data_IF_567461850923
#
_entry.id   IF_567461850923
#
_cell.length_a   1.000
_cell.length_b   1.000
_cell.length_c   1.000
_cell.angle_alpha   90.00
_cell.angle_beta   90.00
_cell.angle_gamma   90.00
#
_symmetry.space_group_name_H-M   'P 1'
#
loop_
_entity.id
_entity.type
_entity.pdbx_description
1 polymer ?
#
# COMPACT_ATOMS: atom_id res chain seq x y z
N UNK A 1 -2.89 -12.03 -4.66
CA UNK A 1 -2.79 -12.31 -6.54
C UNK A 1 -1.74 -12.59 -6.79
N UNK A 2 -1.43 -13.23 -7.54
CA UNK A 2 -0.14 -13.85 -8.37
C UNK A 2 0.96 -12.44 -8.80
N UNK A 3 0.04 -12.19 -9.61
CA UNK A 3 0.87 -10.92 -10.30
C UNK A 3 1.49 -9.68 -9.77
N UNK A 4 0.39 -9.59 -8.66
CA UNK A 4 0.86 -8.14 -7.60
C UNK A 4 2.19 -8.82 -6.96
N UNK A 5 2.35 -9.84 -6.68
CA UNK A 5 3.03 -10.77 -5.70
C UNK A 5 4.21 -11.12 -6.45
N UNK A 6 4.52 -11.29 -7.75
CA UNK A 6 5.50 -11.38 -8.49
C UNK A 6 5.87 -9.69 -8.47
N UNK A 7 5.52 -8.71 -8.71
CA UNK A 7 6.20 -7.25 -8.60
C UNK A 7 6.92 -7.28 -7.44
N UNK A 8 6.23 -7.76 -5.87
CA UNK A 8 6.55 -7.78 -4.97
C UNK A 8 7.74 -8.44 -5.03
N UNK A 9 7.91 -9.57 -5.48
CA UNK A 9 8.96 -10.52 -5.21
C UNK A 9 10.62 -10.02 -5.90
N UNK A 10 10.39 -9.70 -6.81
CA UNK A 10 10.94 -9.27 -7.90
C UNK A 10 12.18 -7.96 -7.72
N UNK A 11 10.60 -6.63 -7.21
CA UNK A 11 11.13 -5.27 -7.11
C UNK A 11 11.10 -4.85 -5.50
N UNK A 12 11.07 -5.83 -4.25
CA UNK A 12 10.64 -5.59 -3.33
C UNK A 12 12.28 -6.36 -2.20
N UNK A 13 12.66 -5.42 -1.92
CA UNK A 13 13.52 -6.17 -0.93
C UNK A 13 12.87 -6.57 0.27
N UNK A 14 12.07 -7.14 0.29
CA UNK A 14 11.20 -7.15 2.31
C UNK A 14 11.85 -8.51 2.37
N UNK A 15 12.34 -9.73 1.61
CA UNK A 15 13.17 -10.74 2.43
C UNK A 15 14.11 -10.24 3.06
N UNK A 16 15.49 -9.50 2.58
CA UNK A 16 16.09 -9.08 3.29
C UNK A 16 16.36 -8.01 4.15
N UNK A 17 15.60 -7.19 4.06
CA UNK A 17 15.50 -5.70 4.43
C UNK A 17 13.35 -5.38 5.39
N UNK A 18 13.10 -6.80 5.82
CA UNK A 18 11.90 -6.47 6.17
C UNK A 18 11.03 -5.03 7.02
N UNK A 19 12.56 -4.83 7.71
CA UNK A 19 11.97 -3.72 8.63
C UNK A 19 12.11 -2.26 8.30
N UNK A 20 13.07 -2.00 7.22
CA UNK A 20 13.26 -0.77 6.66
C UNK A 20 12.24 -0.74 5.64
N UNK A 21 11.86 -1.94 4.79
CA UNK A 21 10.24 -1.61 4.07
C UNK A 21 9.31 -1.28 4.81
N UNK A 22 9.04 -2.23 6.04
CA UNK A 22 8.02 -1.30 6.71
C UNK A 22 8.22 0.20 6.98
N UNK A 23 9.40 0.54 7.67
CA UNK A 23 9.21 1.59 7.84
C UNK A 23 9.08 2.86 6.54
N UNK A 24 9.54 2.06 5.46
CA UNK A 24 9.21 3.66 4.48
C UNK A 24 7.97 3.29 4.16
N UNK A 25 6.89 2.15 4.28
CA UNK A 25 5.60 2.16 4.62
C UNK A 25 4.63 2.87 5.27
N UNK A 26 5.27 2.41 6.53
CA UNK A 26 4.61 3.94 7.59
C UNK A 26 5.45 4.91 7.34
N UNK A 27 6.13 5.81 7.06
CA UNK A 27 6.35 6.84 6.96
C UNK A 27 5.20 7.35 5.34
N UNK A 28 4.88 6.52 4.32
CA UNK A 28 4.27 6.88 3.41
C UNK A 28 2.47 6.91 4.01
N UNK A 29 2.24 6.28 4.98
CA UNK A 29 1.11 6.08 5.53
C UNK A 29 1.26 7.48 6.45
N UNK A 30 1.90 7.66 7.19
CA UNK A 30 1.88 8.83 8.21
C UNK A 30 1.98 9.95 7.21
N UNK A 31 2.83 10.16 6.50
CA UNK A 31 2.82 11.62 5.75
C UNK A 31 1.68 11.40 5.12
N UNK A 32 0.54 10.51 4.59
CA UNK A 32 -0.55 10.94 3.41
C UNK A 32 -1.70 11.18 4.68
N UNK A 33 -1.45 10.62 6.05
CA UNK A 33 -2.69 10.65 6.89
C UNK A 33 -2.63 11.85 7.59
N UNK A 34 -1.78 12.24 8.27
CA UNK A 34 -1.47 13.39 9.12
C UNK A 34 -0.50 14.53 8.63
N UNK A 35 0.27 14.48 7.66
CA UNK A 35 0.81 15.79 7.14
C UNK A 35 -0.28 17.05 6.10
N UNK A 36 0.47 17.51 5.92
CA UNK A 36 -0.30 18.49 4.72
C UNK A 36 -0.70 18.23 3.53
N UNK A 37 -1.79 18.67 2.62
CA UNK A 37 -2.34 18.27 1.62
C UNK A 37 -0.80 18.30 0.85
N UNK A 38 -0.30 19.15 0.78
CA UNK A 38 1.35 19.19 -0.24
C UNK A 38 1.86 18.05 -0.03
N UNK A 39 2.12 17.49 1.25
CA UNK A 39 3.32 16.75 1.54
C UNK A 39 2.74 15.29 1.15
N UNK A 40 1.38 15.36 1.51
CA UNK A 40 0.55 13.62 0.93
C UNK A 40 0.58 13.78 -0.54
N UNK A 41 0.69 14.70 -1.33
CA UNK A 41 0.39 14.80 -2.88
C UNK A 41 1.91 14.39 -3.26
N UNK A 42 3.04 15.24 -2.64
CA UNK A 42 4.42 15.40 -2.96
C UNK A 42 4.72 13.74 -3.14
N UNK A 43 4.05 12.72 -2.11
CA UNK A 43 4.56 11.35 -1.24
C UNK A 43 3.83 10.70 -2.31
N UNK A 44 2.51 10.98 -2.21
CA UNK A 44 1.55 10.34 -3.63
C UNK A 44 2.50 9.96 -5.08
N UNK A 45 2.91 11.30 -5.62
CA UNK A 45 3.60 11.42 -6.96
C UNK A 45 5.09 10.58 -6.90
N UNK A 46 5.77 10.80 -5.50
CA UNK A 46 7.02 9.98 -5.78
C UNK A 46 6.94 8.54 -5.77
N UNK A 47 5.40 7.86 -5.48
CA UNK A 47 5.40 6.36 -5.30
C UNK A 47 4.90 5.74 -6.63
N UNK A 48 3.90 6.94 -7.04
CA UNK A 48 3.59 6.84 -8.56
C UNK A 48 4.60 6.68 -9.37
N UNK A 49 5.41 7.47 -9.28
CA UNK A 49 6.71 7.15 -10.35
C UNK A 49 7.40 6.45 -10.11
N UNK A 50 7.66 6.04 -8.91
CA UNK A 50 8.42 4.31 -8.78
C UNK A 50 7.60 3.23 -9.43
N UNK A 51 6.27 3.16 -9.25
CA UNK A 51 5.18 2.32 -9.56
C UNK A 51 4.68 2.24 -11.27
N UNK A 52 5.27 3.47 -12.13
CA UNK A 52 5.42 3.84 -13.32
C UNK A 52 6.56 2.98 -14.00
N UNK A 53 7.79 2.84 -13.07
CA UNK A 53 9.00 1.89 -13.92
C UNK A 53 8.75 0.64 -13.51
N UNK A 54 8.19 -0.24 -12.57
CA UNK A 54 8.29 -1.23 -12.53
C UNK A 54 7.44 -2.05 -13.22
N UNK A 55 7.91 -3.10 -14.11
CA UNK A 55 6.99 -4.06 -14.75
C UNK A 55 8.38 -5.03 -15.13
N UNK A 56 7.06 -6.15 -15.78
CA UNK A 56 8.00 -7.51 -15.50
C UNK A 56 7.04 -8.44 -16.11
N UNK A 57 7.45 -9.75 -16.22
CA UNK A 57 6.87 -10.89 -16.49
C UNK A 57 6.84 -11.51 -15.47
N UNK A 58 5.58 -12.46 -15.25
CA UNK A 58 5.18 -13.58 -14.16
C UNK A 58 5.82 -14.99 -14.03
N UNK A 59 6.16 -15.48 -13.64
CA UNK A 59 6.45 -17.50 -13.39
C UNK A 59 5.79 -17.60 -15.04
N UNK A 60 4.55 -17.22 -14.97
CA UNK A 60 3.42 -18.02 -15.43
C UNK A 60 3.40 -17.17 -17.20
N UNK A 61 4.11 -16.66 -17.39
CA UNK A 61 4.30 -15.76 -18.99
C UNK A 61 3.85 -14.41 -18.53
N UNK A 62 2.99 -14.15 -17.83
CA UNK A 62 1.99 -13.19 -18.22
C UNK A 62 2.88 -11.70 -17.32
N UNK A 63 2.75 -10.29 -18.65
CA UNK A 63 3.22 -9.30 -18.14
C UNK A 63 2.63 -8.62 -17.06
N UNK A 64 2.99 -7.99 -16.29
CA UNK A 64 2.64 -7.08 -15.51
C UNK A 64 3.06 -5.58 -15.28
N UNK A 65 2.55 -4.90 -14.71
CA UNK A 65 2.51 -3.37 -14.40
C UNK A 65 2.49 -3.12 -12.99
N UNK A 66 3.19 -2.29 -11.80
CA UNK A 66 3.30 -2.12 -10.58
C UNK A 66 2.13 -1.01 -11.08
N UNK A 67 1.94 0.10 -11.91
CA UNK A 67 0.94 0.60 -12.20
C UNK A 67 -0.43 0.11 -12.35
N UNK A 68 -0.27 -0.87 -13.11
CA UNK A 68 -1.58 -1.27 -13.42
C UNK A 68 -2.76 -1.21 -11.94
N UNK A 69 -3.59 -0.86 -12.41
CA UNK A 69 -5.29 -0.12 -11.09
C UNK A 69 -5.56 -1.01 -10.55
N UNK A 70 -5.43 -2.19 -11.64
CA UNK A 70 -6.74 -3.50 -10.93
C UNK A 70 -5.44 -4.30 -9.76
N UNK A 71 -4.33 -3.92 -10.09
CA UNK A 71 -2.89 -4.70 -8.94
C UNK A 71 -2.95 -3.44 -7.93
N UNK A 72 -3.03 -2.02 -7.96
CA UNK A 72 -2.67 -1.22 -7.02
C UNK A 72 -4.15 -1.03 -6.14
N UNK A 73 -5.26 -1.42 -6.74
CA UNK A 73 -6.43 -1.50 -5.56
C UNK A 73 -6.06 -2.99 -5.16
N UNK A 74 -5.96 -4.25 -5.62
CA UNK A 74 -5.61 -5.11 -5.11
C UNK A 74 -4.45 -5.41 -3.66
N UNK A 75 -3.72 -4.78 -4.06
CA UNK A 75 -2.00 -4.26 -2.86
C UNK A 75 -2.78 -2.93 -1.92
N UNK A 76 -3.50 -2.16 -2.33
CA UNK A 76 -4.07 -1.30 -1.23
C UNK A 76 -5.21 -1.92 -0.34
N UNK A 77 -5.68 -3.01 -0.75
CA UNK A 77 -6.87 -3.48 -0.02
C UNK A 77 -6.14 -4.20 0.67
N UNK A 78 -5.16 -5.39 0.35
CA UNK A 78 -4.46 -5.96 1.52
C UNK A 78 -4.11 -5.46 2.46
N UNK A 79 -3.07 -4.13 1.94
CA UNK A 79 -2.54 -3.49 3.32
C UNK A 79 -3.54 -2.67 4.50
N UNK A 80 -4.84 -2.04 3.42
CA UNK A 80 -5.59 -1.15 4.66
C UNK A 80 -6.11 -2.88 5.41
N UNK A 81 -6.97 -3.99 4.85
CA UNK A 81 -7.46 -5.65 5.43
C UNK A 81 -6.54 -5.54 7.03
N UNK A 82 -4.80 -5.71 6.52
CA UNK A 82 -3.61 -5.80 7.31
C UNK A 82 -3.68 -5.18 8.73
N UNK A 83 -4.17 -3.84 8.24
CA UNK A 83 -3.50 -2.81 9.36
C UNK A 83 -4.68 -2.48 10.13
N UNK A 84 -5.64 -2.86 9.69
CA UNK A 84 -7.25 -2.96 10.25
C UNK A 84 -6.78 -4.16 11.32
N UNK A 85 -6.89 -5.25 10.99
CA UNK A 85 -6.44 -6.25 11.69
C UNK A 85 -5.41 -6.14 12.59
N UNK A 86 -4.35 -5.58 12.23
CA UNK A 86 -3.13 -5.71 13.52
C UNK A 86 -4.36 -4.64 14.70
N UNK A 87 -4.60 -3.90 14.21
CA UNK A 87 -5.21 -2.64 14.95
C UNK A 87 -6.08 -3.01 15.74
N UNK A 88 -7.17 -3.76 15.31
CA UNK A 88 -8.36 -4.37 16.38
C UNK A 88 -7.63 -6.13 16.97
N UNK A 89 -6.80 -6.32 16.71
CA UNK A 89 -6.15 -7.49 17.44
C UNK A 89 -5.39 -7.19 18.79
N UNK A 90 -3.95 -5.85 18.42
CA UNK A 90 -3.19 -5.57 19.21
C UNK A 90 -3.15 -3.88 19.51
N UNK A 91 -3.92 -3.16 18.90
CA UNK A 91 -4.33 -1.40 19.51
C UNK A 91 -4.57 -1.67 20.45
N UNK A 92 -4.15 -0.30 21.55
CA UNK A 92 -4.63 -0.23 22.70
C UNK A 92 -6.21 -0.03 22.69
N UNK A 93 -7.29 0.00 22.12
CA UNK A 93 -8.41 -0.13 21.98
C UNK A 93 -9.02 -0.87 20.79
N UNK A 94 -9.42 -1.39 20.33
CA UNK A 94 -10.47 -1.63 19.43
C UNK A 94 -11.27 -1.11 18.95
N UNK A 95 -11.32 -0.59 17.25
CA UNK A 95 -12.38 -0.01 16.82
C UNK A 95 -13.71 -0.43 16.58
N UNK A 96 -14.78 0.41 17.26
CA UNK A 96 -16.16 0.04 16.74
C UNK A 96 -16.28 -0.14 15.02
N UNK A 97 -17.54 -0.62 14.60
CA UNK A 97 -17.76 -0.91 12.97
C UNK A 97 -18.08 0.51 12.35
N UNK A 98 -18.21 1.50 13.02
CA UNK A 98 -18.15 2.99 12.36
C UNK A 98 -17.21 3.31 11.96
N UNK A 99 -16.18 3.11 12.96
CA UNK A 99 -14.67 3.78 13.02
C UNK A 99 -14.00 3.05 11.97
N UNK A 100 -13.98 1.68 12.28
CA UNK A 100 -13.52 0.56 10.50
C UNK A 100 -13.96 1.48 10.01
N UNK A 101 -15.18 0.97 9.20
CA UNK A 101 -15.94 1.90 8.04
C UNK A 101 -15.27 3.16 7.62
N UNK A 102 -15.06 4.18 8.60
CA UNK A 102 -14.05 5.30 8.36
C UNK A 102 -12.85 5.36 8.50
N UNK A 103 -12.32 4.33 8.89
CA UNK A 103 -10.90 4.29 8.27
C UNK A 103 -10.49 3.48 7.14
N UNK A 104 -11.30 3.14 6.58
CA UNK A 104 -11.69 2.58 4.96
C UNK A 104 -12.03 3.28 4.12
N UNK A 105 -13.00 4.08 4.29
CA UNK A 105 -13.06 5.24 3.99
C UNK A 105 -11.87 6.25 3.61
N UNK A 106 -11.35 6.29 4.74
CA UNK A 106 -10.27 7.74 4.66
C UNK A 106 -8.96 6.62 3.79
N UNK A 107 -8.70 5.93 3.89
CA UNK A 107 -7.60 5.05 3.33
C UNK A 107 -7.95 5.23 1.76
N UNK A 108 -9.04 4.55 1.43
CA UNK A 108 -9.88 4.92 -0.02
C UNK A 108 -9.55 6.04 -1.08
N UNK A 109 -9.26 7.25 0.03
CA UNK A 109 -9.12 8.17 -0.58
C UNK A 109 -7.17 8.53 -1.32
N UNK A 110 -6.33 7.64 -0.73
CA UNK A 110 -5.44 7.41 -1.27
C UNK A 110 -5.06 6.63 -2.10
N UNK A 111 -5.66 5.91 -2.15
CA UNK A 111 -6.15 4.41 -2.98
C UNK A 111 -6.36 5.48 -4.25
N UNK A 112 -7.49 6.01 -4.85
CA UNK A 112 -8.01 7.00 -5.68
C UNK A 112 -6.77 7.77 -6.64
N UNK A 113 -5.50 8.53 -5.23
CA UNK A 113 -5.20 9.18 -5.95
C UNK A 113 -3.82 9.00 -6.11
N UNK A 114 -3.45 7.24 -6.29
CA UNK A 114 -2.54 6.54 -6.83
C UNK A 114 -2.38 6.19 -8.40
#
# INVERSE_FOLDING_TARGET
>A
HPLAMAGVAEHSDFRNDPWGRLARTSTFLAVTTFGTADDAQRAVDRVRGIHQRIRGTAPDGRPYRASDPHLLEWVHIAEVDSFLRAHQLYGSAPLDRDECDAYVADTARVACAL
#
